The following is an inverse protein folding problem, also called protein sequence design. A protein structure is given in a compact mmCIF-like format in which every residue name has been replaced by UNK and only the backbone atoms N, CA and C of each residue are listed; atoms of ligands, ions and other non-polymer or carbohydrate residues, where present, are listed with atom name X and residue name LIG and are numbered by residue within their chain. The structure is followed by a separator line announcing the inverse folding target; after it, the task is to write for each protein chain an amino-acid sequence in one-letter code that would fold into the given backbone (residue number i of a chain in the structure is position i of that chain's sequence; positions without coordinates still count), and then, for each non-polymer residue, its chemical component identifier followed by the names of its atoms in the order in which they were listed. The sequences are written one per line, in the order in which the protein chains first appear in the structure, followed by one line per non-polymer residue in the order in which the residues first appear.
data_IF_035268949488
#
_entry.id   IF_035268949488
#
_cell.length_a   1.000
_cell.length_b   1.000
_cell.length_c   1.000
_cell.angle_alpha   90.00
_cell.angle_beta   90.00
_cell.angle_gamma   90.00
#
_symmetry.space_group_name_H-M   'P 1'
#
loop_
_entity.id
_entity.type
_entity.pdbx_description
1 polymer ?
#
# COMPACT_ATOMS: atom_id res chain seq x y z
N UNK A 1 -4.03 14.15 21.46
CA UNK A 1 -5.08 15.22 21.61
C UNK A 1 -4.08 16.41 22.16
N UNK A 2 -3.87 16.36 23.34
CA UNK A 2 -2.77 17.44 24.74
C UNK A 2 -1.25 17.51 23.58
N UNK A 3 -0.88 16.44 23.26
CA UNK A 3 0.03 16.69 23.20
C UNK A 3 0.66 17.33 21.38
N UNK A 4 -0.47 17.09 20.87
CA UNK A 4 -0.29 17.75 19.46
C UNK A 4 -0.47 18.50 19.42
N UNK A 5 -1.32 19.42 20.35
CA UNK A 5 -2.45 21.01 19.85
C UNK A 5 -1.34 21.65 19.66
N UNK A 6 -0.17 22.25 19.89
CA UNK A 6 0.31 23.05 19.41
C UNK A 6 1.21 22.73 18.09
N UNK A 7 1.76 21.58 17.86
CA UNK A 7 1.99 21.45 16.83
C UNK A 7 0.99 21.22 15.42
N UNK A 8 -0.45 20.77 15.78
CA UNK A 8 -1.63 20.48 15.17
C UNK A 8 -1.82 21.89 14.61
N UNK A 9 -1.94 22.95 15.71
CA UNK A 9 -2.16 24.63 15.60
C UNK A 9 -1.13 25.32 14.35
N UNK A 10 -0.14 25.33 14.73
CA UNK A 10 0.85 25.73 13.58
C UNK A 10 1.04 25.53 12.48
N UNK A 11 0.77 23.90 12.16
CA UNK A 11 0.62 23.09 10.55
C UNK A 11 -0.68 23.59 10.16
N UNK A 12 -1.98 23.51 10.56
CA UNK A 12 -2.99 23.86 10.36
C UNK A 12 -3.40 25.73 10.00
N UNK A 13 -2.75 26.55 10.58
CA UNK A 13 -2.34 27.78 10.30
C UNK A 13 -1.31 28.06 9.00
N UNK A 14 -0.45 27.36 9.05
CA UNK A 14 -0.01 27.69 8.09
C UNK A 14 -0.18 26.97 6.68
N UNK A 15 -0.79 25.83 7.09
CA UNK A 15 -1.50 25.45 5.69
C UNK A 15 -2.91 26.40 5.18
N UNK A 16 -3.65 26.80 6.15
CA UNK A 16 -4.61 27.71 5.97
C UNK A 16 -4.41 28.94 5.09
N UNK A 17 -3.16 29.34 5.37
CA UNK A 17 -2.07 30.66 5.00
C UNK A 17 -1.90 30.40 3.24
N UNK A 18 -0.87 29.19 3.50
CA UNK A 18 -0.38 28.66 2.13
C UNK A 18 -1.16 27.70 1.04
N UNK A 19 -2.14 27.29 1.17
CA UNK A 19 -2.91 26.79 1.06
C UNK A 19 -2.19 25.14 0.69
N UNK A 20 -0.64 24.57 0.94
CA UNK A 20 -0.27 23.49 1.49
C UNK A 20 0.39 23.28 2.72
N UNK A 21 -0.06 21.97 2.67
CA UNK A 21 0.52 21.33 3.85
C UNK A 21 2.16 21.51 3.89
N UNK A 22 2.43 22.08 5.38
CA UNK A 22 4.32 22.59 5.20
C UNK A 22 5.02 21.10 6.20
N UNK A 23 4.85 20.26 6.42
CA UNK A 23 5.45 18.86 6.03
C UNK A 23 4.45 17.93 5.64
N UNK A 24 5.02 16.63 5.64
CA UNK A 24 4.44 15.56 5.07
C UNK A 24 3.37 15.31 6.41
N UNK A 25 1.99 15.22 5.83
CA UNK A 25 0.64 15.10 6.74
C UNK A 25 0.29 13.68 6.17
N UNK A 26 0.30 13.33 5.57
CA UNK A 26 -0.70 11.65 5.07
C UNK A 26 -0.79 11.23 6.34
N UNK A 27 -0.27 10.51 7.08
CA UNK A 27 -0.63 9.56 7.74
C UNK A 27 -1.53 10.05 9.13
N UNK A 28 -1.97 11.30 9.08
CA UNK A 28 -3.28 11.91 9.74
C UNK A 28 -3.94 12.80 8.93
N UNK A 29 -3.96 12.88 7.75
CA UNK A 29 -4.59 13.62 6.33
C UNK A 29 -5.76 12.85 6.09
N UNK A 30 -7.08 13.70 6.59
CA UNK A 30 -8.47 12.58 6.27
C UNK A 30 -8.58 12.30 4.96
N UNK A 31 -7.84 13.03 3.78
CA UNK A 31 -7.92 12.34 2.17
C UNK A 31 -6.96 10.94 2.12
N UNK A 32 -6.73 10.37 3.48
CA UNK A 32 -5.84 9.15 3.30
C UNK A 32 -7.27 7.72 3.44
N UNK A 33 -8.84 8.30 4.39
CA UNK A 33 -9.70 7.57 4.08
C UNK A 33 -9.83 6.83 3.02
N UNK A 34 -10.40 5.82 2.78
CA UNK A 34 -10.82 5.35 1.59
C UNK A 34 -12.36 5.28 1.64
N UNK A 35 -13.47 5.47 0.10
CA UNK A 35 -14.97 5.49 0.45
C UNK A 35 -15.46 4.47 1.49
N UNK A 36 -15.05 3.18 1.48
CA UNK A 36 -15.15 2.28 2.04
C UNK A 36 -15.70 2.14 3.82
N UNK A 37 -14.50 3.54 4.33
CA UNK A 37 -14.41 3.25 6.00
C UNK A 37 -15.54 4.07 6.42
N UNK A 38 -16.23 4.63 5.43
CA UNK A 38 -16.97 5.61 5.95
C UNK A 38 -18.42 4.49 6.13
N UNK A 39 -18.32 3.40 5.59
CA UNK A 39 -19.60 2.43 6.09
C UNK A 39 -19.65 2.02 7.37
N UNK A 40 -20.72 2.25 7.93
CA UNK A 40 -21.40 2.19 9.45
C UNK A 40 -20.56 0.99 10.13
N UNK A 41 -21.07 -0.08 9.17
CA UNK A 41 -20.76 -1.29 9.71
C UNK A 41 -19.11 -1.66 9.95
N UNK A 42 -18.69 -1.26 8.89
CA UNK A 42 -16.89 -0.95 8.97
C UNK A 42 -16.40 -0.50 10.01
N UNK A 43 -16.93 0.96 10.56
CA UNK A 43 -16.58 1.55 11.61
C UNK A 43 -17.22 1.05 12.61
N UNK A 44 -18.33 0.44 12.82
CA UNK A 44 -18.55 -0.32 14.42
C UNK A 44 -17.58 -1.38 14.70
N UNK A 45 -17.61 -2.66 13.39
CA UNK A 45 -16.39 -3.72 13.73
C UNK A 45 -14.91 -3.10 13.90
N UNK A 46 -14.38 -2.01 13.48
CA UNK A 46 -12.89 -1.61 13.29
C UNK A 46 -12.74 -0.73 14.58
N UNK A 47 -13.60 0.20 14.90
CA UNK A 47 -13.15 1.37 16.18
C UNK A 47 -12.62 0.68 17.18
N UNK A 48 -13.74 -0.30 17.85
CA UNK A 48 -13.28 -0.70 19.40
C UNK A 48 -11.86 -1.48 18.82
N UNK A 49 -11.40 -1.98 17.85
CA UNK A 49 -10.33 -2.81 17.89
C UNK A 49 -8.97 -1.40 17.98
N UNK A 50 -9.11 -0.48 16.82
CA UNK A 50 -8.26 0.71 16.77
C UNK A 50 -7.99 1.48 18.26
N UNK A 51 -9.06 1.35 18.58
CA UNK A 51 -8.93 2.09 20.05
C UNK A 51 -8.22 1.72 21.06
N UNK A 52 -8.59 0.41 21.30
CA UNK A 52 -8.13 -0.73 22.25
C UNK A 52 -6.58 -0.63 22.01
N UNK A 53 -6.23 -0.62 20.68
CA UNK A 53 -4.62 -0.97 20.04
C UNK A 53 -3.91 0.42 20.46
N UNK A 54 -4.05 1.78 20.69
CA UNK A 54 -3.75 2.46 21.53
C UNK A 54 -3.11 2.86 22.96
N UNK A 55 -3.80 1.87 23.27
CA UNK A 55 -3.42 1.58 24.97
C UNK A 55 -3.07 0.16 24.99
N UNK A 56 -2.91 -0.43 24.25
CA UNK A 56 -2.83 -2.04 24.66
C UNK A 56 -0.91 -2.10 24.19
N UNK A 57 -0.66 -2.91 24.84
CA UNK A 57 0.84 -3.13 24.99
C UNK A 57 0.78 -4.86 23.65
N UNK A 58 1.20 -4.53 22.33
CA UNK A 58 0.93 -4.99 21.48
C UNK A 58 2.67 -5.39 20.56
N UNK A 59 2.85 -6.11 19.96
CA UNK A 59 3.69 -6.11 19.17
C UNK A 59 3.50 -4.97 18.11
N UNK A 60 4.33 -4.81 17.82
CA UNK A 60 4.78 -3.70 16.25
C UNK A 60 4.28 -4.23 14.96
N UNK A 61 3.54 -3.75 14.23
CA UNK A 61 3.17 -4.28 13.04
C UNK A 61 2.00 -5.50 12.88
N UNK A 62 1.22 -5.51 14.04
CA UNK A 62 0.49 -6.17 14.40
C UNK A 62 -1.01 -6.19 13.71
N UNK A 63 -0.92 -6.77 13.03
CA UNK A 63 -2.36 -6.77 11.90
C UNK A 63 -3.55 -6.80 12.38
N UNK A 64 -4.53 -5.90 12.07
CA UNK A 64 -5.96 -5.82 12.77
C UNK A 64 -6.96 -7.30 11.93
N UNK A 65 -7.74 -7.28 13.45
CA UNK A 65 -8.44 -8.80 13.13
C UNK A 65 -9.55 -8.58 12.95
N UNK A 66 -10.57 -7.15 13.16
CA UNK A 66 -11.82 -6.84 12.98
C UNK A 66 -11.65 -6.40 11.39
N UNK A 67 -12.74 -6.40 10.95
CA UNK A 67 -12.71 -5.55 9.82
C UNK A 67 -12.37 -5.80 8.27
N UNK A 68 -12.30 -7.48 8.29
CA UNK A 68 -11.39 -7.82 7.31
C UNK A 68 -11.61 -8.24 6.16
N UNK A 69 -11.24 -8.79 5.06
CA UNK A 69 -11.83 -8.86 3.87
C UNK A 69 -12.66 -8.47 3.16
N UNK A 70 -12.38 -6.91 3.65
CA UNK A 70 -13.59 -5.78 2.67
C UNK A 70 -12.84 -5.38 1.14
N UNK A 71 -11.48 -5.40 0.89
CA UNK A 71 -11.53 -5.81 -0.50
C UNK A 71 -10.57 -6.73 -0.82
N UNK A 72 -10.82 -7.82 -1.79
CA UNK A 72 -9.99 -9.19 -1.99
C UNK A 72 -9.43 -8.98 -3.84
N UNK A 73 -8.58 -9.52 -3.65
CA UNK A 73 -7.96 -9.37 -5.72
C UNK A 73 -8.62 -11.17 -5.94
N UNK A 74 -8.99 -10.79 -7.43
CA UNK A 74 -9.74 -11.75 -8.01
C UNK A 74 -9.27 -13.42 -7.50
N UNK A 75 -8.12 -13.49 -7.47
CA UNK A 75 -7.09 -14.76 -6.85
C UNK A 75 -7.09 -14.68 -5.19
N UNK A 76 -7.71 -14.30 -5.24
CA UNK A 76 -7.81 -14.06 -3.42
C UNK A 76 -8.10 -15.90 -2.55
N UNK A 77 -9.19 -16.37 -3.31
CA UNK A 77 -9.36 -17.36 -2.70
C UNK A 77 -8.15 -18.38 -3.64
N UNK A 78 -8.09 -18.64 -4.23
CA UNK A 78 -6.53 -18.99 -4.50
C UNK A 78 -5.17 -19.48 -3.94
N UNK A 79 -5.23 -18.53 -3.64
CA UNK A 79 -3.88 -17.75 -2.52
C UNK A 79 -4.23 -18.34 -1.21
N UNK A 80 -5.41 -17.85 -1.02
CA UNK A 80 -5.61 -18.74 0.37
C UNK A 80 -6.25 -20.45 0.39
N UNK A 81 -6.39 -21.09 -0.46
CA UNK A 81 -6.32 -22.95 -0.57
C UNK A 81 -4.63 -22.97 -1.10
N UNK A 82 -3.52 -22.20 -1.52
CA UNK A 82 -2.61 -22.62 -1.37
C UNK A 82 -1.95 -21.58 -0.20
N UNK A 83 -2.21 -21.22 0.62
CA UNK A 83 -1.64 -21.46 2.46
C UNK A 83 -1.09 -19.97 2.75
N UNK A 84 -1.90 -19.04 1.41
CA UNK A 84 -1.73 -17.38 2.06
C UNK A 84 -1.81 -17.06 3.78
N UNK A 85 -0.73 -16.17 4.02
CA UNK A 85 -1.25 -15.56 5.03
C UNK A 85 -1.43 -14.23 5.13
N UNK A 86 -2.85 -13.78 4.90
CA UNK A 86 -2.98 -12.25 4.49
C UNK A 86 -2.92 -11.22 5.30
N UNK A 87 -2.44 -10.13 4.92
CA UNK A 87 -1.88 -8.63 5.55
C UNK A 87 -3.07 -7.87 4.99
N UNK A 88 -3.59 -6.82 5.75
CA UNK A 88 -4.75 -5.87 5.03
C UNK A 88 -4.09 -4.43 4.65
N UNK A 89 -3.69 -3.94 3.70
CA UNK A 89 -3.27 -2.66 3.58
C UNK A 89 -4.56 -1.98 2.45
N UNK A 90 -4.79 -0.81 3.18
CA UNK A 90 -5.50 0.28 2.24
C UNK A 90 -7.14 -1.07 2.41
N UNK A 91 -7.45 -1.48 3.12
CA UNK A 91 -8.68 -2.47 3.08
C UNK A 91 -8.54 -3.93 2.30
N UNK A 92 -7.51 -3.47 1.05
CA UNK A 92 -6.79 -5.26 0.51
C UNK A 92 -6.54 -6.00 1.00
N UNK A 93 -7.01 -7.30 1.22
CA UNK A 93 -6.39 -8.62 1.45
C UNK A 93 -5.53 -8.93 0.74
N UNK A 94 -3.66 -8.84 1.18
CA UNK A 94 -2.46 -9.41 0.79
C UNK A 94 -1.84 -10.15 1.31
N UNK A 95 -1.54 -11.72 0.15
CA UNK A 95 -0.95 -12.48 0.96
C UNK A 95 0.56 -12.17 1.02
N UNK A 96 1.45 -12.01 2.13
CA UNK A 96 2.71 -11.29 2.90
C UNK A 96 3.37 -12.69 2.51
N UNK A 97 3.00 -14.06 3.19
CA UNK A 97 3.61 -15.01 2.96
C UNK A 97 2.43 -16.53 3.27
N UNK A 98 3.30 -17.53 2.47
CA UNK A 98 2.87 -19.09 2.26
C UNK A 98 3.51 -20.17 3.29
N UNK A 99 2.31 -20.79 3.56
CA UNK A 99 2.62 -22.11 4.04
C UNK A 99 3.33 -22.99 2.82
N UNK A 100 3.80 -24.08 3.17
CA UNK A 100 4.43 -24.93 2.39
C UNK A 100 3.10 -26.12 2.10
N UNK A 101 3.05 -26.70 0.42
CA UNK A 101 2.07 -27.18 0.85
C UNK A 101 1.54 -28.36 1.81
N UNK A 102 2.63 -29.11 1.61
CA UNK A 102 2.87 -30.70 2.73
C UNK A 102 2.49 -29.39 4.16
N UNK A 103 2.24 -28.56 4.64
CA UNK A 103 1.61 -27.67 5.53
C UNK A 103 0.29 -27.61 5.40
N UNK A 104 -0.14 -27.00 3.84
CA UNK A 104 -1.29 -27.10 3.81
C UNK A 104 -2.25 -28.47 3.85
N UNK A 105 -1.67 -29.38 3.27
CA UNK A 105 -2.03 -30.56 3.39
C UNK A 105 -2.63 -31.11 4.27
N UNK A 106 -1.58 -31.19 5.00
CA UNK A 106 -1.50 -31.70 7.00
C UNK A 106 -2.43 -30.51 7.85
N UNK A 107 -3.72 -29.43 7.12
CA UNK A 107 -4.36 -28.90 7.53
C UNK A 107 -4.19 -27.50 8.69
N UNK A 108 -2.99 -27.33 8.22
CA UNK A 108 -2.47 -26.31 9.47
C UNK A 108 -3.10 -25.12 8.41
N UNK A 109 -3.14 -23.96 9.35
CA UNK A 109 -3.45 -22.26 8.69
C UNK A 109 -2.60 -21.16 9.13
N UNK A 110 -1.93 -20.68 7.88
CA UNK A 110 -1.17 -19.71 7.67
C UNK A 110 -1.83 -18.57 9.07
N UNK A 111 -0.78 -17.80 10.13
CA UNK A 111 -1.32 -17.13 11.19
C UNK A 111 -0.18 -16.44 11.53
N UNK A 112 -0.52 -15.35 11.57
CA UNK A 112 0.75 -14.54 12.39
C UNK A 112 1.22 -15.16 13.78
N UNK A 113 2.49 -15.44 14.47
CA UNK A 113 3.02 -15.65 15.79
C UNK A 113 3.71 -14.12 15.92
N UNK A 114 3.36 -13.57 16.45
CA UNK A 114 4.20 -12.69 17.12
C UNK A 114 5.62 -12.88 17.90
N UNK A 115 6.53 -12.62 18.31
CA UNK A 115 7.96 -13.14 18.92
C UNK A 115 8.87 -11.79 18.81
N UNK A 116 9.76 -11.27 19.96
CA UNK A 116 10.85 -10.79 19.99
C UNK A 116 11.77 -11.14 19.75
N UNK A 117 12.17 -12.68 19.13
CA UNK A 117 12.82 -13.23 18.34
C UNK A 117 12.62 -13.12 17.08
N UNK A 118 13.12 -14.25 16.25
CA UNK A 118 12.84 -14.93 14.69
C UNK A 118 11.29 -14.91 14.48
N UNK A 119 10.69 -14.58 13.76
CA UNK A 119 9.25 -14.48 13.29
C UNK A 119 8.65 -15.65 12.40
N UNK A 120 7.85 -16.20 13.08
CA UNK A 120 7.43 -17.21 12.51
C UNK A 120 7.26 -17.63 10.94
N UNK A 121 6.78 -16.80 10.39
CA UNK A 121 7.09 -16.65 8.65
C UNK A 121 8.01 -16.38 8.32
N UNK A 122 9.78 -16.42 8.95
CA UNK A 122 11.09 -15.90 8.66
C UNK A 122 11.25 -16.95 7.56
N UNK A 123 11.27 -18.56 7.38
CA UNK A 123 12.01 -19.30 6.99
C UNK A 123 10.98 -19.49 5.63
N UNK A 124 9.67 -19.37 6.02
CA UNK A 124 8.91 -19.78 4.75
C UNK A 124 9.24 -18.48 3.94
N UNK A 125 8.93 -17.10 4.04
CA UNK A 125 10.04 -16.02 3.25
C UNK A 125 10.93 -15.99 2.71
N UNK A 126 11.78 -16.58 3.62
CA UNK A 126 13.65 -17.13 2.93
C UNK A 126 13.33 -18.22 1.97
N UNK A 127 12.36 -19.08 2.01
CA UNK A 127 12.18 -20.05 1.29
C UNK A 127 11.63 -19.85 -0.36
N UNK A 128 10.33 -18.64 0.16
CA UNK A 128 10.02 -17.36 -1.25
C UNK A 128 10.85 -16.84 -1.84
N UNK A 129 12.33 -16.04 -1.42
CA UNK A 129 12.79 -15.49 -1.55
C UNK A 129 13.97 -16.32 -2.66
N UNK A 130 14.28 -17.49 -1.95
CA UNK A 130 14.81 -18.24 -2.72
C UNK A 130 14.74 -18.92 -4.19
N UNK A 131 12.97 -19.29 -4.12
CA UNK A 131 12.72 -19.90 -5.82
C UNK A 131 12.66 -18.75 -6.40
N UNK A 132 11.99 -17.37 -5.76
CA UNK A 132 12.46 -16.34 -6.57
C UNK A 132 13.60 -15.96 -7.58
N UNK A 133 14.67 -15.75 -6.71
CA UNK A 133 15.96 -15.96 -6.99
C UNK A 133 16.59 -17.09 -7.60
N UNK A 134 16.08 -18.14 -7.38
CA UNK A 134 16.80 -19.32 -8.63
C UNK A 134 15.64 -19.74 -9.69
N UNK A 135 14.80 -19.30 -9.80
CA UNK A 135 13.41 -19.84 -10.31
C UNK A 135 12.80 -18.94 -10.89
N UNK A 136 11.04 -19.17 -11.16
CA UNK A 136 10.46 -18.06 -11.13
C UNK A 136 9.05 -17.59 -9.59
N UNK A 137 8.98 -16.34 -9.91
CA UNK A 137 7.71 -15.81 -8.47
C UNK A 137 6.46 -15.26 -9.54
N UNK A 138 5.47 -15.58 -8.98
CA UNK A 138 4.27 -14.89 -9.30
C UNK A 138 3.35 -13.76 -8.56
N UNK A 139 3.58 -13.07 -8.93
CA UNK A 139 3.23 -11.73 -7.51
C UNK A 139 1.84 -11.11 -7.94
N UNK A 140 0.65 -10.82 -6.95
CA UNK A 140 -0.74 -10.28 -7.27
C UNK A 140 -0.45 -9.27 -6.42
N UNK A 141 0.08 -8.14 -7.77
CA UNK A 141 -0.25 -7.02 -7.97
C UNK A 141 -1.33 -6.31 -7.71
N UNK A 142 -2.80 -6.78 -7.61
CA UNK A 142 -4.00 -6.68 -7.75
C UNK A 142 -4.36 -5.45 -7.01
N UNK A 143 -4.26 -5.31 -5.70
CA UNK A 143 -4.34 -3.71 -4.50
C UNK A 143 -3.53 -2.46 -5.14
N UNK A 144 -2.20 -2.30 -6.24
CA UNK A 144 -2.07 -1.75 -6.29
C UNK A 144 -2.67 -0.63 -7.28
N UNK A 145 -2.63 0.57 -7.17
CA UNK A 145 -3.35 1.63 -8.10
C UNK A 145 -2.63 1.85 -9.58
N UNK A 146 -3.66 1.75 -10.35
CA UNK A 146 -3.62 1.91 -11.98
C UNK A 146 -3.89 3.17 -12.25
N UNK A 147 -3.39 4.19 -12.89
CA UNK A 147 -3.93 5.07 -13.50
C UNK A 147 -3.52 5.47 -14.44
N UNK A 148 -4.69 5.54 -15.53
CA UNK A 148 -4.17 5.82 -17.07
C UNK A 148 -4.25 6.88 -17.40
N UNK A 149 -3.10 7.43 -17.67
CA UNK A 149 -2.94 8.92 -18.79
C UNK A 149 -3.36 8.58 -20.09
N UNK A 150 -3.85 9.44 -20.74
CA UNK A 150 -3.89 9.82 -22.32
C UNK A 150 -3.97 10.77 -22.89
N UNK A 151 -3.67 10.93 -23.70
CA UNK A 151 -3.69 12.65 -24.73
C UNK A 151 -2.38 13.28 -24.81
N UNK A 152 -2.44 13.83 -25.78
CA UNK A 152 -1.38 14.36 -26.96
C UNK A 152 -0.35 15.23 -26.03
N UNK A 153 -0.47 15.16 -24.48
CA UNK A 153 0.57 16.35 -23.92
C UNK A 153 0.59 15.09 -22.75
N UNK A 154 0.20 13.98 -22.72
CA UNK A 154 0.74 13.32 -21.20
C UNK A 154 1.91 13.09 -20.93
N UNK A 155 2.95 12.55 -22.36
CA UNK A 155 4.88 12.62 -22.13
C UNK A 155 4.79 14.09 -21.29
N UNK A 156 4.48 15.45 -22.05
CA UNK A 156 4.76 16.68 -21.36
C UNK A 156 4.43 16.72 -19.94
N UNK A 157 3.43 16.50 -19.39
CA UNK A 157 2.74 16.28 -17.99
C UNK A 157 3.68 15.51 -17.23
N UNK A 158 3.83 14.47 -17.31
CA UNK A 158 4.87 13.04 -16.75
C UNK A 158 6.09 13.21 -16.85
N UNK A 159 6.73 14.12 -17.87
CA UNK A 159 8.12 14.58 -18.02
C UNK A 159 8.33 15.95 -16.55
N UNK A 160 7.05 16.60 -16.41
CA UNK A 160 7.34 18.14 -15.49
C UNK A 160 7.34 17.34 -14.34
N UNK A 161 6.70 16.18 -13.69
CA UNK A 161 6.60 16.17 -12.37
C UNK A 161 7.96 14.75 -12.19
N UNK A 162 7.89 13.44 -12.88
CA UNK A 162 9.09 12.93 -12.90
C UNK A 162 10.34 13.12 -12.68
N UNK A 163 11.25 12.45 -11.64
CA UNK A 163 12.51 12.45 -11.41
C UNK A 163 13.09 12.28 -12.96
N UNK A 164 12.64 11.13 -13.17
CA UNK A 164 13.65 10.34 -13.98
C UNK A 164 12.81 10.29 -15.38
N UNK A 165 13.72 10.81 -16.54
CA UNK A 165 13.02 10.38 -17.95
C UNK A 165 12.01 9.34 -18.25
N UNK A 166 10.75 10.17 -18.69
CA UNK A 166 9.88 9.17 -19.26
C UNK A 166 9.68 9.06 -20.19
N UNK A 167 10.29 9.96 -21.55
CA UNK A 167 10.19 9.80 -22.82
C UNK A 167 10.88 8.73 -23.12
N UNK A 168 10.64 7.54 -23.47
CA UNK A 168 11.09 6.31 -23.52
C UNK A 168 10.51 5.60 -24.65
N UNK A 169 10.68 4.68 -25.59
CA UNK A 169 10.34 3.91 -26.38
C UNK A 169 8.62 3.08 -25.75
N UNK A 170 7.90 3.32 -26.22
CA UNK A 170 6.79 2.16 -26.09
C UNK A 170 7.05 0.93 -25.63
N UNK A 171 6.23 0.32 -24.60
CA UNK A 171 6.46 -1.09 -23.93
C UNK A 171 7.55 -1.09 -23.11
N UNK A 172 8.13 0.18 -22.43
CA UNK A 172 9.52 0.48 -21.74
C UNK A 172 8.79 0.96 -20.69
N UNK A 173 9.10 0.36 -19.29
CA UNK A 173 8.80 1.10 -17.88
C UNK A 173 9.71 1.74 -17.50
N UNK A 174 9.65 2.60 -16.36
CA UNK A 174 10.28 3.66 -15.83
C UNK A 174 9.69 3.79 -14.29
N UNK A 175 10.97 3.05 -13.50
CA UNK A 175 10.55 3.76 -12.50
C UNK A 175 11.28 5.11 -12.06
N UNK A 176 10.28 6.08 -10.93
CA UNK A 176 10.42 7.29 -10.68
C UNK A 176 9.69 7.76 -9.70
N UNK A 177 10.18 8.69 -9.03
CA UNK A 177 9.23 9.41 -8.52
C UNK A 177 8.50 10.66 -8.92
N UNK A 178 7.81 11.18 -8.45
CA UNK A 178 6.51 12.25 -8.72
C UNK A 178 6.90 13.23 -7.80
N UNK A 179 7.56 14.17 -8.04
CA UNK A 179 8.15 15.74 -7.07
C UNK A 179 6.86 16.60 -7.06
N UNK A 180 7.14 17.37 -6.04
CA UNK A 180 6.24 18.88 -6.05
C UNK A 180 7.53 19.81 -6.56
N UNK A 181 7.10 20.89 -6.48
CA UNK A 181 7.91 22.01 -7.02
C UNK A 181 9.25 22.50 -5.73
N UNK A 182 8.84 22.39 -4.76
CA UNK A 182 10.09 21.99 -3.98
C UNK A 182 11.24 20.94 -3.66
N UNK A 183 10.90 19.98 -5.20
CA UNK A 183 11.99 18.78 -5.15
C UNK A 183 11.35 17.90 -4.07
N UNK A 184 10.48 17.82 -3.14
CA UNK A 184 10.19 16.85 -2.78
C UNK A 184 8.76 15.84 -3.09
N UNK A 185 9.40 14.21 -2.44
CA UNK A 185 8.79 13.08 -3.21
C UNK A 185 7.56 13.36 -2.70
N UNK A 186 6.55 12.99 -4.13
CA UNK A 186 4.86 13.15 -3.47
C UNK A 186 4.19 11.92 -3.63
N UNK A 187 5.30 11.08 -5.01
CA UNK A 187 4.41 9.67 -5.35
C UNK A 187 5.84 9.00 -5.88
N UNK A 188 6.10 7.53 -5.85
CA UNK A 188 7.00 6.61 -6.15
C UNK A 188 5.95 5.61 -6.85
N UNK A 189 6.27 5.23 -8.08
CA UNK A 189 5.74 4.80 -9.40
C UNK A 189 6.27 4.30 -9.84
N UNK A 190 6.04 3.37 -10.88
CA UNK A 190 6.18 2.74 -12.47
C UNK A 190 5.04 3.31 -13.42
N UNK A 191 5.97 4.25 -14.39
CA UNK A 191 5.64 4.70 -15.64
C UNK A 191 5.68 3.65 -17.10
N UNK A 192 5.16 3.22 -17.28
CA UNK A 192 5.05 2.59 -18.17
C UNK A 192 4.48 3.57 -19.65
N UNK A 193 5.15 3.11 -20.92
CA UNK A 193 4.39 4.00 -22.12
C UNK A 193 3.67 2.79 -22.87
N UNK A 194 2.65 3.01 -22.80
CA UNK A 194 1.37 1.97 -23.54
C UNK A 194 1.55 2.41 -24.67
N UNK A 195 1.32 3.81 -25.56
CA UNK A 195 1.29 4.35 -26.79
C UNK A 195 1.90 5.65 -27.37
N UNK A 196 2.13 6.48 -28.58
CA UNK A 196 3.04 7.20 -28.20
C UNK A 196 2.41 8.47 -27.73
N UNK A 197 0.49 8.49 -27.06
CA UNK A 197 0.11 9.79 -25.89
C UNK A 197 -0.49 8.68 -24.73
N UNK A 198 -0.16 7.87 -24.50
CA UNK A 198 -0.77 6.47 -23.20
C UNK A 198 0.46 6.08 -22.79
N UNK A 199 -0.28 6.42 -21.23
CA UNK A 199 0.86 6.14 -19.96
C UNK A 199 0.08 5.11 -18.97
N UNK A 200 0.65 4.18 -18.36
CA UNK A 200 0.00 3.80 -17.13
C UNK A 200 1.03 4.07 -15.66
N UNK A 201 0.44 4.34 -15.33
CA UNK A 201 1.23 4.72 -13.65
C UNK A 201 0.71 3.55 -12.40
N UNK A 202 1.29 2.96 -12.14
CA UNK A 202 0.86 2.47 -10.92
C UNK A 202 1.71 2.67 -9.66
N UNK A 203 1.11 3.10 -8.81
CA UNK A 203 1.20 3.30 -7.60
C UNK A 203 0.78 2.35 -6.37
N UNK A 204 1.06 2.18 -4.95
CA UNK A 204 0.77 1.89 -4.17
C UNK A 204 -0.45 1.88 -3.48
N UNK A 205 -0.97 0.82 -3.37
CA UNK A 205 -2.77 0.62 -2.69
C UNK A 205 -2.56 1.75 -1.04
N UNK A 206 -1.73 2.09 -0.61
CA UNK A 206 -1.78 3.25 0.34
C UNK A 206 -2.16 4.70 0.06
N UNK A 207 -1.77 4.72 -1.38
CA UNK A 207 -1.40 6.18 -1.18
C UNK A 207 -2.22 6.55 -2.73
N UNK A 208 -2.98 5.43 -3.71
CA UNK A 208 -3.67 5.64 -4.74
C UNK A 208 -4.88 6.64 -4.50
N UNK A 209 -5.45 7.50 -3.46
CA UNK A 209 -5.57 8.43 -3.13
C UNK A 209 -5.01 9.96 -3.04
N UNK A 210 -3.42 9.88 -2.47
CA UNK A 210 -2.92 10.81 -2.42
C UNK A 210 -2.47 10.99 -4.52
N UNK A 211 -2.06 10.44 -4.86
CA UNK A 211 -1.21 10.28 -5.88
C UNK A 211 -2.54 9.92 -7.15
#
# INVERSE_FOLDING_TARGET
GIQSAGGAGMVLAEWMETGNAPIDLWDVDIRRMQPFQANRSYLQSRVSETLGLLYADHFPYRQFASARGVRRSPVHNYLADHGACFGEVAGWERANWFLPETAVAAGETAAYQYSWKRQNWFDYSAAEHHAVRQTVGLFDMSSFGKIKLVGRDAEAVLQRIAANDVAVPVGKIVYTQFLNEAGHIEADVTVTRLAADEFLVVTPAATIRRD
#
